data_IF_951791508093
#
_entry.id   IF_951791508093
#
_cell.length_a   1.000
_cell.length_b   1.000
_cell.length_c   1.000
_cell.angle_alpha   90.00
_cell.angle_beta   90.00
_cell.angle_gamma   90.00
#
_symmetry.space_group_name_H-M   'P 1'
#
loop_
_entity.id
_entity.type
_entity.pdbx_description
1 polymer ?
#
# COMPACT_ATOMS: atom_id res chain seq x y z
N UNK A 1 -6.35 -6.30 -14.10
CA UNK A 1 -4.87 -6.26 -13.87
C UNK A 1 -4.33 -4.56 -13.35
N UNK A 2 -4.84 -4.02 -12.90
CA UNK A 2 -4.31 -2.70 -12.92
C UNK A 2 -4.62 -2.48 -11.59
N UNK A 3 -5.33 -3.20 -10.58
CA UNK A 3 -5.36 -3.20 -8.92
C UNK A 3 -3.81 -3.94 -8.60
N UNK A 4 -3.58 -4.54 -9.23
CA UNK A 4 -2.16 -5.65 -8.60
C UNK A 4 -0.91 -4.92 -9.40
N UNK A 5 -1.06 -4.36 -10.52
CA UNK A 5 0.27 -3.42 -10.62
C UNK A 5 0.31 -2.40 -9.97
N UNK A 6 -0.66 -1.58 -9.37
CA UNK A 6 -0.95 -0.54 -8.57
C UNK A 6 0.03 -1.02 -7.04
N UNK A 7 -0.93 -2.37 -6.58
CA UNK A 7 -0.70 -2.86 -5.43
C UNK A 7 1.25 -3.50 -5.43
N UNK A 8 1.53 -3.44 -6.77
CA UNK A 8 3.17 -4.27 -6.70
C UNK A 8 3.69 -2.89 -6.66
N UNK A 9 3.47 -1.69 -6.82
CA UNK A 9 4.15 -0.29 -6.76
C UNK A 9 4.02 -0.06 -5.46
N UNK A 10 2.78 -0.14 -4.75
CA UNK A 10 2.67 0.07 -3.30
C UNK A 10 3.81 -0.61 -2.23
N UNK A 11 3.48 -1.67 -2.28
CA UNK A 11 4.34 -3.28 -1.48
C UNK A 11 5.38 -2.71 -2.00
N UNK A 12 5.93 -2.78 -3.19
CA UNK A 12 7.59 -2.58 -3.16
C UNK A 12 8.02 -1.11 -2.65
N UNK A 13 7.16 -0.15 -2.74
CA UNK A 13 7.82 1.03 -1.93
C UNK A 13 7.96 1.18 -0.45
N UNK A 14 6.74 0.57 -0.07
CA UNK A 14 7.26 0.52 1.55
C UNK A 14 8.09 -0.75 1.99
N UNK A 15 7.96 -1.89 0.97
CA UNK A 15 9.12 -2.54 1.81
C UNK A 15 10.63 -2.06 1.16
N UNK A 16 11.19 -0.89 0.31
CA UNK A 16 11.97 -0.63 0.50
C UNK A 16 12.22 0.69 1.25
N UNK A 17 11.17 1.42 1.61
CA UNK A 17 11.50 2.32 2.73
C UNK A 17 11.16 1.63 4.30
N UNK A 18 10.74 0.74 4.58
CA UNK A 18 11.24 -0.38 5.76
C UNK A 18 12.67 -0.53 5.66
N UNK A 19 13.04 -1.24 5.03
CA UNK A 19 14.36 -1.73 4.56
C UNK A 19 15.49 -0.60 5.14
N UNK A 20 15.23 0.48 4.69
CA UNK A 20 16.37 1.58 5.40
C UNK A 20 15.73 2.59 6.78
N UNK A 21 15.10 2.05 6.89
CA UNK A 21 14.09 2.57 8.38
C UNK A 21 14.74 1.74 9.08
N UNK A 22 14.70 0.35 8.81
CA UNK A 22 15.66 -0.89 9.95
C UNK A 22 16.66 -0.55 9.65
N UNK A 23 18.06 -0.56 9.22
CA UNK A 23 19.29 -0.46 8.25
C UNK A 23 19.19 1.41 9.56
N UNK A 24 18.35 2.33 9.66
CA UNK A 24 18.85 3.42 10.31
C UNK A 24 18.76 3.31 12.13
N UNK A 25 17.46 2.45 12.32
CA UNK A 25 17.11 2.14 13.45
C UNK A 25 18.12 1.30 14.11
N UNK A 26 18.69 0.26 12.96
CA UNK A 26 20.13 -0.67 13.57
C UNK A 26 21.34 0.01 13.71
N UNK A 27 21.78 1.53 13.37
CA UNK A 27 22.96 1.88 13.27
C UNK A 27 22.95 2.83 14.53
N UNK A 28 21.57 3.61 14.69
CA UNK A 28 21.36 4.52 16.16
C UNK A 28 21.78 3.14 17.37
N UNK A 29 20.90 2.34 17.21
CA UNK A 29 21.14 1.04 18.32
C UNK A 29 22.87 0.54 18.60
N UNK A 30 23.48 0.62 17.67
CA UNK A 30 24.82 0.01 17.09
C UNK A 30 26.27 1.16 17.95
N UNK A 31 25.72 2.33 17.32
CA UNK A 31 26.57 3.48 17.11
C UNK A 31 26.63 4.45 18.15
N UNK A 32 25.73 4.83 18.68
CA UNK A 32 24.64 5.46 19.60
C UNK A 32 25.09 5.16 21.23
N UNK A 33 26.09 5.48 21.89
CA UNK A 33 26.60 4.82 23.22
C UNK A 33 25.54 5.65 24.44
N UNK A 34 25.10 4.78 25.12
CA UNK A 34 23.63 4.45 25.67
C UNK A 34 22.28 4.87 25.36
N UNK A 35 22.35 4.31 24.37
CA UNK A 35 20.82 4.71 23.42
C UNK A 35 20.10 3.27 24.50
N UNK A 36 20.57 2.47 24.11
CA UNK A 36 19.76 0.73 24.71
C UNK A 36 19.71 1.42 26.09
N UNK A 37 20.63 1.62 27.27
CA UNK A 37 20.43 1.16 28.28
C UNK A 37 19.54 3.09 28.67
N UNK A 38 18.88 3.67 28.12
CA UNK A 38 18.00 4.28 27.81
C UNK A 38 18.55 5.84 28.73
N UNK A 39 19.80 6.38 28.37
CA UNK A 39 20.78 7.70 28.59
C UNK A 39 20.96 8.54 27.55
N UNK A 40 20.67 7.73 26.77
CA UNK A 40 20.91 9.05 25.36
C UNK A 40 19.39 8.78 24.43
N UNK A 41 19.35 10.17 23.93
CA UNK A 41 18.27 10.35 22.89
C UNK A 41 18.40 9.81 21.41
N UNK A 42 17.40 9.07 21.00
CA UNK A 42 17.65 8.79 19.72
C UNK A 42 17.66 10.07 18.92
N UNK A 43 18.06 9.49 17.75
CA UNK A 43 17.54 10.73 16.75
C UNK A 43 16.60 10.51 15.38
N UNK A 44 14.80 11.23 16.12
CA UNK A 44 13.77 11.12 15.61
C UNK A 44 13.84 11.63 13.79
N UNK A 45 14.47 12.59 13.89
CA UNK A 45 14.35 13.27 13.01
C UNK A 45 15.17 12.46 11.15
N UNK A 46 16.01 11.60 11.76
CA UNK A 46 16.97 10.80 10.63
C UNK A 46 15.25 9.82 10.24
N UNK A 47 14.72 9.33 10.78
CA UNK A 47 13.73 7.88 10.83
C UNK A 47 12.35 9.32 9.67
N UNK A 48 12.10 10.28 10.34
CA UNK A 48 11.22 10.54 9.53
C UNK A 48 11.71 11.35 8.11
N UNK A 49 12.94 11.65 8.31
CA UNK A 49 13.64 11.80 6.65
C UNK A 49 13.30 10.86 6.04
N UNK A 50 13.74 9.53 6.33
CA UNK A 50 13.65 8.67 5.39
C UNK A 50 12.15 8.62 5.05
N UNK A 51 11.06 8.00 5.88
CA UNK A 51 9.47 8.50 5.37
C UNK A 51 9.15 9.22 4.62
N UNK A 52 9.74 10.86 3.97
CA UNK A 52 9.21 11.59 4.13
C UNK A 52 9.75 11.46 2.43
N UNK A 53 11.44 11.02 2.68
CA UNK A 53 11.57 11.45 1.04
C UNK A 53 10.93 10.02 0.13
N UNK A 54 10.91 8.71 0.97
CA UNK A 54 10.10 7.84 0.20
C UNK A 54 8.81 8.08 -0.20
N UNK A 55 7.86 8.49 0.73
CA UNK A 55 6.78 8.57 0.28
C UNK A 55 6.48 9.60 -0.42
N UNK A 56 7.16 11.15 -0.57
CA UNK A 56 7.06 11.78 -2.07
C UNK A 56 7.12 11.56 -2.73
N UNK A 57 8.20 10.60 -2.95
CA UNK A 57 8.89 10.23 -4.40
C UNK A 57 8.07 9.01 -4.99
N UNK A 58 7.91 8.27 -3.96
CA UNK A 58 7.06 7.22 -4.73
C UNK A 58 5.83 6.80 -4.63
N UNK A 59 4.71 8.15 -4.38
CA UNK A 59 3.57 8.48 -4.64
C UNK A 59 3.39 8.50 -5.92
N UNK A 60 4.41 9.15 -6.71
CA UNK A 60 4.33 9.73 -8.12
C UNK A 60 3.65 8.75 -9.21
N UNK A 61 3.98 7.40 -9.32
CA UNK A 61 3.86 5.83 -10.29
C UNK A 61 2.66 5.97 -10.07
N UNK A 62 2.51 5.18 -8.86
CA UNK A 62 0.95 5.02 -8.54
C UNK A 62 -0.30 5.85 -8.77
N UNK A 63 0.31 6.99 -8.51
CA UNK A 63 -0.69 8.44 -8.76
C UNK A 63 -0.75 8.58 -10.71
N UNK A 64 0.43 8.26 -11.34
CA UNK A 64 0.47 8.94 -12.74
C UNK A 64 -0.21 7.31 -13.31
N UNK A 65 -0.05 5.90 -12.75
CA UNK A 65 -0.86 5.09 -13.19
C UNK A 65 -2.38 5.46 -13.31
N UNK A 66 -3.22 6.06 -12.31
CA UNK A 66 -4.36 6.28 -12.05
C UNK A 66 -5.18 7.39 -12.93
N UNK A 67 -4.30 8.05 -12.82
CA UNK A 67 -4.96 9.35 -13.75
C UNK A 67 -4.48 8.83 -15.25
N UNK A 68 -3.22 8.75 -15.85
CA UNK A 68 -3.11 8.47 -16.66
C UNK A 68 -3.54 7.45 -17.84
N UNK A 69 -4.38 6.54 -17.07
CA UNK A 69 -5.02 5.28 -17.22
C UNK A 69 -6.13 5.85 -18.41
N UNK A 70 -7.02 6.57 -17.70
CA UNK A 70 -7.83 6.91 -18.72
C UNK A 70 -7.83 7.70 -19.86
N UNK A 71 -7.05 8.63 -19.55
CA UNK A 71 -6.46 9.03 -20.45
C UNK A 71 -5.95 8.73 -22.07
N UNK A 72 -5.15 7.87 -21.42
CA UNK A 72 -4.21 7.21 -22.77
C UNK A 72 -5.43 5.89 -23.57
N UNK A 73 -6.29 5.57 -22.41
CA UNK A 73 -7.08 4.38 -22.47
C UNK A 73 -8.44 4.96 -23.92
N UNK A 74 -9.10 6.42 -23.02
CA UNK A 74 -9.52 6.93 -23.89
C UNK A 74 -9.07 7.32 -24.95
N UNK A 75 -8.11 7.91 -25.07
CA UNK A 75 -7.61 9.00 -26.18
C UNK A 75 -7.33 7.71 -27.21
N UNK A 76 -6.67 6.73 -26.96
CA UNK A 76 -5.77 5.75 -27.98
C UNK A 76 -7.10 4.75 -28.43
N UNK A 77 -7.71 4.13 -27.74
CA UNK A 77 -8.43 3.32 -27.48
C UNK A 77 -10.00 3.17 -27.89
N UNK A 78 -10.50 4.29 -27.42
CA UNK A 78 -11.93 4.97 -27.49
C UNK A 78 -12.91 4.25 -26.16
N UNK A 79 -13.88 4.90 -26.10
CA UNK A 79 -14.85 4.54 -24.93
C UNK A 79 -15.09 3.24 -24.72
N UNK A 80 -14.96 2.25 -25.56
CA UNK A 80 -15.76 0.41 -25.52
C UNK A 80 -14.49 0.04 -24.64
N UNK A 81 -13.39 0.05 -24.94
CA UNK A 81 -12.26 -0.59 -24.21
C UNK A 81 -11.99 0.47 -23.05
N UNK A 82 -12.42 1.80 -22.56
CA UNK A 82 -12.25 2.59 -21.73
C UNK A 82 -13.22 1.92 -20.54
N UNK A 83 -14.54 1.73 -21.34
CA UNK A 83 -15.63 0.91 -21.02
C UNK A 83 -15.28 -0.87 -20.36
N UNK A 84 -14.66 -1.42 -20.87
CA UNK A 84 -13.87 -2.59 -20.63
C UNK A 84 -12.62 -2.66 -19.61
N UNK A 85 -12.15 -1.45 -19.03
CA UNK A 85 -10.67 -1.38 -18.22
C UNK A 85 -12.00 -1.34 -17.19
N UNK A 86 -12.66 0.27 -17.41
CA UNK A 86 -13.72 0.61 -15.87
C UNK A 86 -14.36 -0.83 -15.11
N UNK A 87 -14.81 -1.67 -15.64
CA UNK A 87 -15.58 -2.51 -15.03
C UNK A 87 -14.56 -3.79 -14.57
N UNK A 88 -13.78 -4.15 -15.57
CA UNK A 88 -12.46 -4.89 -15.35
C UNK A 88 -11.91 -4.85 -13.84
N UNK A 89 -11.80 -3.29 -13.84
CA UNK A 89 -10.68 -2.31 -12.61
C UNK A 89 -11.99 -2.48 -11.55
N UNK A 90 -12.78 -2.43 -11.58
CA UNK A 90 -13.91 -2.63 -10.34
C UNK A 90 -14.25 -3.42 -9.69
N UNK A 91 -14.62 -4.71 -10.54
CA UNK A 91 -14.87 -6.04 -10.15
C UNK A 91 -13.56 -6.80 -9.62
N UNK A 92 -12.12 -6.80 -10.16
CA UNK A 92 -11.02 -6.79 -9.97
C UNK A 92 -10.24 -6.47 -8.75
N UNK A 93 -10.41 -5.11 -8.79
CA UNK A 93 -9.84 -4.50 -7.48
C UNK A 93 -10.71 -4.21 -6.05
N UNK A 94 -11.81 -4.07 -5.91
CA UNK A 94 -12.37 -4.68 -4.92
C UNK A 94 -12.19 -6.18 -3.95
N UNK A 95 -11.98 -6.93 -4.85
CA UNK A 95 -11.55 -8.38 -4.13
C UNK A 95 -10.31 -8.35 -3.57
N UNK A 96 -9.26 -7.35 -4.12
CA UNK A 96 -8.00 -7.74 -3.34
C UNK A 96 -8.03 -5.96 -2.51
N UNK A 97 -8.37 -5.40 -2.38
CA UNK A 97 -8.62 -4.20 -1.61
C UNK A 97 -9.42 -4.88 -0.32
N UNK A 98 -10.39 -5.52 -0.26
CA UNK A 98 -11.08 -6.06 0.64
C UNK A 98 -10.12 -7.60 1.64
N UNK A 99 -9.31 -8.31 0.64
CA UNK A 99 -8.74 -9.46 0.89
C UNK A 99 -7.67 -8.67 1.81
N UNK A 100 -6.50 -7.74 1.35
CA UNK A 100 -5.62 -6.81 1.81
C UNK A 100 -5.84 -6.35 3.24
N UNK A 101 -7.04 -5.43 3.57
CA UNK A 101 -7.02 -4.53 4.41
C UNK A 101 -7.94 -5.78 5.16
N UNK A 102 -8.21 -6.65 5.02
CA UNK A 102 -9.06 -7.54 6.02
C UNK A 102 -8.14 -8.56 6.70
N UNK A 103 -7.27 -9.07 5.99
CA UNK A 103 -5.84 -9.84 5.87
C UNK A 103 -4.93 -9.00 7.19
N UNK A 104 -4.25 -7.88 6.67
CA UNK A 104 -3.67 -7.11 7.64
C UNK A 104 -4.42 -7.06 9.03
N UNK A 105 -5.65 -6.47 9.09
CA UNK A 105 -6.74 -6.11 10.25
C UNK A 105 -6.26 -7.44 11.23
N UNK A 106 -7.13 -8.86 10.61
CA UNK A 106 -6.49 -9.86 11.22
C UNK A 106 -4.83 -10.09 11.76
N UNK A 107 -4.14 -9.88 10.99
CA UNK A 107 -2.58 -10.25 11.75
C UNK A 107 -2.91 -9.29 12.90
N UNK A 108 -2.74 -7.57 12.89
CA UNK A 108 -2.55 -6.90 13.78
C UNK A 108 -3.46 -7.25 15.38
N UNK A 109 -4.64 -7.85 14.78
CA UNK A 109 -5.35 -8.05 15.90
C UNK A 109 -5.14 -9.16 16.78
N UNK A 110 -4.20 -10.73 15.82
CA UNK A 110 -3.83 -11.50 16.12
C UNK A 110 -2.74 -11.42 17.25
N UNK A 111 -1.54 -10.37 16.71
CA UNK A 111 -0.40 -9.69 17.74
C UNK A 111 -1.62 -9.44 18.88
N UNK A 112 -1.88 -8.35 18.88
CA UNK A 112 -2.63 -7.69 20.13
C UNK A 112 -3.28 -8.75 20.73
N UNK A 113 -4.17 -10.05 20.52
CA UNK A 113 -4.71 -10.76 21.49
C UNK A 113 -3.37 -11.66 22.31
N UNK A 114 -2.49 -11.70 21.51
CA UNK A 114 -1.14 -12.25 22.40
C UNK A 114 -0.72 -11.14 23.17
N UNK A 115 -0.33 -10.22 22.79
CA UNK A 115 -0.03 -9.00 23.50
C UNK A 115 -0.69 -8.65 24.58
N UNK A 116 -1.86 -9.23 24.81
CA UNK A 116 -3.13 -8.65 25.78
C UNK A 116 -3.03 -9.60 27.10
N UNK A 117 -2.70 -10.96 26.43
CA UNK A 117 -2.94 -12.16 27.94
C UNK A 117 -4.08 -12.44 28.30
N UNK A 118 -5.43 -11.99 27.67
CA UNK A 118 -6.57 -11.56 28.63
C UNK A 118 -7.12 -13.15 28.60
N UNK A 119 -7.08 -14.18 27.77
CA UNK A 119 -7.94 -15.14 28.11
C UNK A 119 -6.47 -16.49 28.08
N UNK A 120 -6.50 -17.66 29.12
CA UNK A 120 -5.83 -18.70 29.05
C UNK A 120 -4.99 -18.86 27.78
N UNK A 121 -6.26 -19.02 26.65
CA UNK A 121 -5.48 -19.20 25.44
C UNK A 121 -4.09 -18.29 24.47
N UNK A 122 -4.73 -16.91 25.33
CA UNK A 122 -3.51 -15.53 24.70
C UNK A 122 -2.14 -15.88 25.46
N UNK A 123 -2.59 -16.56 26.95
CA UNK A 123 -1.58 -16.18 27.83
C UNK A 123 -0.79 -17.28 27.55
N UNK A 124 -1.31 -18.42 27.03
CA UNK A 124 -0.15 -19.70 26.79
C UNK A 124 0.69 -19.77 25.24
N UNK A 125 0.14 -18.55 24.29
CA UNK A 125 0.97 -18.19 23.18
C UNK A 125 1.74 -16.70 23.74
N UNK A 126 1.73 -16.20 25.04
CA UNK A 126 2.57 -15.22 25.27
C UNK A 126 4.02 -15.62 26.37
N UNK A 127 4.98 -14.60 26.91
CA UNK A 127 4.15 -13.45 26.80
C UNK A 127 4.99 -12.89 25.84
N UNK A 128 5.02 -11.32 25.60
CA UNK A 128 5.47 -10.69 24.69
C UNK A 128 7.21 -11.00 24.68
N UNK A 129 7.38 -10.85 23.26
CA UNK A 129 9.29 -11.72 23.43
C UNK A 129 9.33 -13.51 23.30
N UNK A 130 7.99 -13.92 23.40
CA UNK A 130 8.08 -15.33 22.70
C UNK A 130 8.12 -15.60 21.68
N UNK A 131 8.48 -16.79 20.90
CA UNK A 131 8.86 -17.42 19.54
C UNK A 131 6.99 -17.04 18.84
N UNK A 132 5.91 -17.24 19.50
CA UNK A 132 4.57 -17.17 18.81
C UNK A 132 4.35 -15.46 18.66
N UNK A 133 4.75 -14.63 19.53
CA UNK A 133 4.64 -13.19 20.02
C UNK A 133 5.79 -12.75 18.40
N UNK A 134 6.71 -13.36 18.41
CA UNK A 134 7.21 -12.51 17.25
C UNK A 134 6.59 -13.32 16.11
N UNK A 135 6.62 -14.04 16.07
CA UNK A 135 5.94 -14.83 14.74
C UNK A 135 4.14 -13.99 14.31
N UNK A 136 4.05 -13.41 15.39
CA UNK A 136 2.46 -12.47 15.12
C UNK A 136 3.24 -11.01 14.55
N UNK A 137 4.24 -10.87 15.52
CA UNK A 137 4.52 -9.37 14.85
C UNK A 137 5.21 -9.54 13.35
N UNK A 138 5.62 -10.83 12.74
CA UNK A 138 6.13 -10.90 11.29
C UNK A 138 5.03 -10.50 10.61
N UNK A 139 3.59 -11.71 10.70
CA UNK A 139 2.88 -11.32 10.04
C UNK A 139 1.74 -10.01 10.09
N UNK A 140 1.98 -8.74 11.29
CA UNK A 140 1.93 -7.90 11.38
C UNK A 140 2.28 -7.28 10.65
N UNK A 141 3.62 -7.05 10.40
CA UNK A 141 4.61 -5.91 9.80
C UNK A 141 4.41 -5.88 8.37
N UNK A 142 3.97 -7.47 7.71
CA UNK A 142 3.67 -7.86 6.51
C UNK A 142 2.04 -7.31 5.86
N UNK A 143 0.98 -7.43 6.98
CA UNK A 143 0.27 -6.50 7.02
C UNK A 143 -0.21 -5.58 6.90
N UNK A 144 1.08 -4.26 7.54
CA UNK A 144 1.06 -3.16 7.60
C UNK A 144 0.71 -2.30 6.08
N UNK A 145 1.53 -2.47 4.82
CA UNK A 145 1.50 -2.36 3.80
C UNK A 145 0.85 -2.54 2.89
N UNK A 146 -0.40 -3.46 3.58
CA UNK A 146 -1.55 -4.25 2.96
C UNK A 146 -2.66 -3.54 3.26
N UNK A 147 -2.81 -3.52 4.69
CA UNK A 147 -3.93 -2.52 5.21
C UNK A 147 -4.12 -0.81 4.92
N UNK A 148 -3.00 -0.74 5.61
CA UNK A 148 -3.07 0.58 5.43
C UNK A 148 -2.09 1.79 4.38
N UNK A 149 -1.72 0.99 3.32
CA UNK A 149 -1.06 1.66 1.50
C UNK A 149 -1.76 0.99 0.68
N UNK A 150 -1.75 -0.55 0.48
CA UNK A 150 -2.20 -0.52 -0.76
C UNK A 150 -3.79 -0.88 -0.78
N UNK A 151 -4.51 -1.66 0.08
CA UNK A 151 -5.76 -2.10 0.04
C UNK A 151 -6.75 -0.89 0.01
N UNK A 152 -6.70 -0.02 1.03
CA UNK A 152 -7.18 0.78 1.04
C UNK A 152 -7.52 2.03 -0.21
N UNK A 153 -6.29 2.20 -0.38
CA UNK A 153 -5.85 3.08 -1.94
C UNK A 153 -6.49 2.57 -3.04
N UNK A 154 -7.10 1.05 -3.19
CA UNK A 154 -7.10 0.69 -4.45
C UNK A 154 -8.95 0.85 -4.78
N UNK A 155 -9.50 1.24 -3.50
CA UNK A 155 -11.04 1.80 -3.14
C UNK A 155 -11.13 3.24 -3.97
N UNK A 156 -9.93 4.17 -3.46
CA UNK A 156 -9.60 5.49 -4.04
C UNK A 156 -9.35 5.13 -6.24
N UNK A 157 -8.53 4.13 -6.54
CA UNK A 157 -8.19 3.82 -7.67
C UNK A 157 -9.50 3.86 -8.57
N UNK A 158 -10.21 3.02 -8.20
CA UNK A 158 -11.67 2.40 -8.71
C UNK A 158 -12.28 3.67 -8.55
N UNK A 159 -12.63 4.41 -7.78
CA UNK A 159 -13.85 5.38 -7.90
C UNK A 159 -13.11 7.13 -8.84
N UNK A 160 -11.84 7.24 -8.66
CA UNK A 160 -11.08 8.15 -9.31
C UNK A 160 -10.85 8.10 -10.86
N UNK A 161 -10.49 6.46 -11.47
CA UNK A 161 -10.78 6.16 -12.72
C UNK A 161 -12.53 6.19 -13.38
N UNK A 162 -12.99 5.54 -12.61
CA UNK A 162 -14.54 6.19 -13.08
C UNK A 162 -15.20 7.43 -13.19
N UNK A 163 -14.95 8.23 -12.50
CA UNK A 163 -15.15 9.98 -12.28
C UNK A 163 -14.27 10.51 -13.74
N UNK A 164 -13.04 10.49 -12.87
CA UNK A 164 -12.13 11.12 -14.58
C UNK A 164 -12.81 10.40 -15.99
N UNK A 165 -13.18 9.03 -15.75
CA UNK A 165 -13.36 8.63 -17.58
C UNK A 165 -14.85 9.53 -18.14
N UNK A 166 -16.09 9.80 -16.64
CA UNK A 166 -16.95 10.56 -16.70
C UNK A 166 -17.10 11.39 -17.40
N UNK A 167 -15.97 12.46 -16.67
CA UNK A 167 -15.48 13.65 -17.32
C UNK A 167 -15.21 14.45 -18.38
N UNK A 168 -14.33 13.08 -18.64
CA UNK A 168 -13.90 13.12 -19.97
C UNK A 168 -14.50 12.43 -21.38
N UNK A 169 -15.65 12.22 -21.10
CA UNK A 169 -16.22 11.28 -21.78
C UNK A 169 -16.62 11.68 -22.83
N UNK A 170 -17.33 13.37 -22.98
CA UNK A 170 -17.30 13.73 -24.46
C UNK A 170 -16.28 14.09 -25.33
N UNK A 171 -14.97 14.35 -24.37
CA UNK A 171 -14.48 14.06 -25.16
C UNK A 171 -13.12 13.50 -25.76
N UNK A 172 -13.51 11.91 -24.97
CA UNK A 172 -13.09 10.65 -25.79
C UNK A 172 -14.04 10.41 -26.78
N UNK A 173 -15.18 10.49 -26.61
CA UNK A 173 -16.40 10.52 -27.79
C UNK A 173 -15.74 10.97 -28.77
N UNK A 174 -15.54 12.04 -28.65
CA UNK A 174 -15.56 13.35 -29.83
C UNK A 174 -14.08 12.75 -30.87
N UNK A 175 -12.78 12.84 -29.87
CA UNK A 175 -11.82 12.60 -30.33
C UNK A 175 -10.75 11.29 -29.79
N UNK A 176 -11.30 10.32 -29.36
CA UNK A 176 -10.49 9.43 -29.03
C UNK A 176 -10.85 8.26 -30.10
N UNK A 177 -10.34 7.25 -29.52
CA UNK A 177 -10.51 5.96 -30.84
C UNK A 177 -9.20 5.91 -31.70
N UNK A 178 -7.94 6.76 -31.79
CA UNK A 178 -6.83 7.38 -32.54
C UNK A 178 -6.59 5.98 -33.29
N UNK A 179 -6.27 4.53 -32.75
CA UNK A 179 -5.75 3.79 -32.94
C UNK A 179 -6.49 3.12 -34.15
N UNK A 180 -7.49 3.01 -33.44
CA UNK A 180 -8.98 2.08 -35.04
C UNK A 180 -9.35 3.48 -35.97
N UNK A 181 -9.04 4.62 -35.31
CA UNK A 181 -9.15 6.02 -36.91
C UNK A 181 -7.96 5.98 -37.92
N UNK A 182 -7.13 5.50 -37.61
CA UNK A 182 -5.81 5.39 -38.37
C UNK A 182 -4.89 4.24 -38.77
N UNK A 183 -5.40 3.49 -38.02
CA UNK A 183 -4.90 1.93 -38.70
C UNK A 183 -6.08 1.08 -39.01
#
# INVERSE_FOLDING_TARGET
MLPYWFSAMTMKSVGSAALKMVEEVRRQFKTIPGLMEGRAKPDYANCVKISTDASLREMIPPGALVMLTPLITGTLFGVETLAGVLAGSLVSGVQVAISASNTGGAWDNAKKYIEAGVSEHAKSLGPKGSDAHKAAVIGDTIGDPLKDTSGPSLNILIKLMAVESLVFAPFFAAHGGLLFKYL
#
